data_IF_839441738099
#
_entry.id   IF_839441738099
#
_cell.length_a   1.000
_cell.length_b   1.000
_cell.length_c   1.000
_cell.angle_alpha   90.00
_cell.angle_beta   90.00
_cell.angle_gamma   90.00
#
_symmetry.space_group_name_H-M   'P 1'
#
loop_
_entity.id
_entity.type
_entity.pdbx_description
1 polymer ?
#
# COMPACT_ATOMS: atom_id res chain seq x y z
N UNK A 1 9.13 -35.33 8.55
CA UNK A 1 7.91 -34.25 8.18
C UNK A 1 7.51 -34.97 9.64
N UNK A 2 7.67 -34.50 10.67
CA UNK A 2 6.91 -35.19 12.01
C UNK A 2 5.61 -34.51 12.38
N UNK A 3 5.15 -35.01 12.75
CA UNK A 3 3.30 -35.02 13.20
C UNK A 3 2.99 -33.96 14.46
N UNK A 4 4.56 -34.10 15.54
CA UNK A 4 4.44 -33.45 16.72
C UNK A 4 4.56 -31.79 16.72
N UNK A 5 4.64 -31.29 15.55
CA UNK A 5 4.78 -29.40 15.92
C UNK A 5 2.99 -29.13 15.31
N UNK A 6 2.69 -29.86 15.32
CA UNK A 6 1.01 -29.69 14.54
C UNK A 6 -0.09 -29.45 16.11
N UNK A 7 0.69 -29.89 16.98
CA UNK A 7 -0.30 -29.81 18.22
C UNK A 7 0.14 -29.22 19.39
N UNK A 8 1.17 -27.69 18.84
CA UNK A 8 1.39 -26.96 20.03
C UNK A 8 0.47 -25.68 19.77
N UNK A 9 -0.42 -25.35 19.46
CA UNK A 9 -1.42 -24.12 19.26
C UNK A 9 -2.48 -24.50 20.03
N UNK A 10 -3.02 -26.24 20.64
CA UNK A 10 -4.12 -25.92 21.25
C UNK A 10 -4.29 -25.94 22.53
N UNK A 11 -3.38 -25.31 23.67
CA UNK A 11 -2.74 -25.65 24.63
C UNK A 11 -3.14 -24.31 25.91
N UNK A 12 -3.59 -22.96 25.11
CA UNK A 12 -3.64 -22.10 25.90
C UNK A 12 -5.10 -21.71 27.01
N UNK A 13 -4.97 -22.75 27.67
CA UNK A 13 -6.46 -22.66 28.30
C UNK A 13 -6.01 -23.47 29.68
N UNK A 14 -5.16 -23.70 30.45
CA UNK A 14 -5.28 -24.00 32.27
C UNK A 14 -3.98 -23.03 32.45
N UNK A 15 -4.00 -23.16 33.87
CA UNK A 15 -2.79 -22.23 34.64
C UNK A 15 -1.70 -22.65 35.36
N UNK A 16 -1.04 -21.81 35.98
CA UNK A 16 0.54 -22.46 36.80
C UNK A 16 1.32 -21.52 37.15
N UNK A 17 1.81 -21.02 38.37
CA UNK A 17 2.83 -20.43 38.60
C UNK A 17 4.06 -21.18 38.81
N UNK A 18 5.11 -20.71 38.45
CA UNK A 18 6.68 -21.59 38.68
C UNK A 18 7.34 -20.60 38.01
N UNK A 19 8.60 -20.02 39.18
CA UNK A 19 9.40 -19.20 38.78
C UNK A 19 10.92 -20.29 38.84
N UNK A 20 12.08 -19.35 38.02
CA UNK A 20 13.69 -19.40 38.33
C UNK A 20 14.49 -20.97 37.29
N UNK A 21 15.68 -20.20 37.13
CA UNK A 21 16.07 -21.04 35.89
C UNK A 21 17.27 -19.98 34.94
N UNK A 22 18.06 -19.13 35.38
CA UNK A 22 18.82 -18.56 34.74
C UNK A 22 19.70 -19.51 33.63
N UNK A 23 19.36 -19.03 32.13
CA UNK A 23 21.03 -19.37 31.22
C UNK A 23 20.05 -18.56 30.00
N UNK A 24 20.45 -17.04 29.72
CA UNK A 24 20.42 -16.86 28.31
C UNK A 24 21.47 -16.11 27.85
N UNK A 25 22.45 -17.24 27.11
CA UNK A 25 23.50 -17.05 26.12
C UNK A 25 23.17 -15.51 25.83
N UNK A 26 24.42 -14.53 26.00
CA UNK A 26 24.07 -13.35 24.83
C UNK A 26 24.80 -13.46 23.33
N UNK A 27 23.55 -14.20 22.75
CA UNK A 27 24.46 -14.40 21.20
C UNK A 27 23.76 -12.80 20.89
N UNK A 28 25.43 -12.39 20.65
CA UNK A 28 25.22 -11.03 19.60
C UNK A 28 24.81 -11.59 18.37
N UNK A 29 23.86 -11.82 17.51
CA UNK A 29 23.45 -11.78 16.16
C UNK A 29 24.34 -10.75 15.49
N UNK A 30 24.42 -10.83 14.63
CA UNK A 30 25.27 -10.87 13.32
C UNK A 30 23.89 -9.73 13.35
N UNK A 31 24.29 -8.40 13.27
CA UNK A 31 23.89 -6.69 12.63
C UNK A 31 24.04 -7.11 11.56
N UNK A 32 22.94 -7.62 10.36
CA UNK A 32 22.55 -7.78 9.01
C UNK A 32 21.02 -7.24 9.54
N UNK A 33 21.25 -6.10 8.88
CA UNK A 33 19.59 -5.50 9.04
C UNK A 33 18.45 -6.16 8.78
N UNK A 34 17.55 -6.60 9.46
CA UNK A 34 16.87 -7.63 8.59
C UNK A 34 16.12 -7.57 7.58
N UNK A 35 16.69 -8.12 6.23
CA UNK A 35 16.05 -7.94 5.20
C UNK A 35 14.68 -8.88 5.13
N UNK A 36 13.84 -8.29 4.93
CA UNK A 36 12.80 -8.37 4.28
C UNK A 36 12.22 -9.96 3.36
N UNK A 37 11.68 -11.08 4.29
CA UNK A 37 11.76 -12.15 3.93
C UNK A 37 9.84 -12.61 2.92
N UNK A 38 9.28 -12.10 3.50
CA UNK A 38 8.12 -12.15 2.67
C UNK A 38 7.48 -10.77 2.48
N UNK A 39 6.45 -10.75 0.95
CA UNK A 39 5.78 -9.74 0.67
C UNK A 39 3.83 -9.95 0.88
N UNK A 40 3.30 -9.13 1.45
CA UNK A 40 2.18 -9.45 0.92
C UNK A 40 1.62 -8.24 -0.06
N UNK A 41 1.04 -8.31 -0.97
CA UNK A 41 0.56 -7.57 -2.25
C UNK A 41 -1.38 -7.28 -2.56
N UNK A 42 -1.40 -6.36 -1.42
CA UNK A 42 -2.88 -6.33 -1.67
C UNK A 42 -3.63 -5.34 -2.89
N UNK A 43 -3.91 -5.82 -3.90
CA UNK A 43 -4.83 -5.17 -5.14
C UNK A 43 -5.79 -4.50 -5.14
N UNK A 44 -6.10 -3.83 -5.01
CA UNK A 44 -7.16 -2.55 -5.04
C UNK A 44 -7.54 -2.51 -6.69
N UNK A 45 -8.75 -3.52 -6.81
CA UNK A 45 -9.11 -3.91 -8.33
C UNK A 45 -10.25 -3.11 -8.51
N UNK A 46 -10.20 -2.11 -9.41
CA UNK A 46 -10.74 -1.18 -10.29
C UNK A 46 -10.49 0.22 -10.22
N UNK A 47 -8.94 0.45 -9.64
CA UNK A 47 -8.40 1.83 -9.35
C UNK A 47 -8.78 2.59 -8.26
N UNK A 48 -7.99 2.77 -7.44
CA UNK A 48 -8.34 3.36 -6.13
C UNK A 48 -8.39 5.17 -6.28
N UNK A 49 -9.67 5.78 -5.50
CA UNK A 49 -9.49 7.40 -5.85
C UNK A 49 -8.30 7.74 -4.84
N UNK A 50 -7.66 8.46 -5.26
CA UNK A 50 -6.27 9.11 -4.25
C UNK A 50 -6.81 10.34 -3.43
N UNK A 51 -7.91 10.91 -4.08
CA UNK A 51 -8.11 11.88 -3.21
C UNK A 51 -9.34 11.82 -1.82
N UNK A 52 -9.86 10.84 -2.07
CA UNK A 52 -10.88 10.37 -1.06
C UNK A 52 -10.67 8.87 -0.27
N UNK A 53 -9.00 8.81 -0.26
CA UNK A 53 -7.98 8.07 0.32
C UNK A 53 -6.88 8.36 1.10
N UNK A 54 -6.31 9.80 0.43
CA UNK A 54 -5.35 10.48 1.78
C UNK A 54 -5.73 12.08 0.53
N UNK A 55 -6.29 12.88 1.78
CA UNK A 55 -7.58 14.02 1.65
C UNK A 55 -6.69 15.15 1.18
N UNK A 56 -6.15 15.94 0.38
CA UNK A 56 -5.15 16.79 0.87
C UNK A 56 -5.92 18.08 1.31
N UNK A 57 -6.45 17.57 2.65
CA UNK A 57 -7.62 19.08 3.10
C UNK A 57 -7.37 20.23 3.20
N UNK A 58 -6.21 20.92 3.35
CA UNK A 58 -5.72 22.21 3.53
C UNK A 58 -5.88 22.74 2.33
N UNK A 59 -6.63 22.00 1.03
CA UNK A 59 -6.87 22.68 -0.53
C UNK A 59 -8.00 23.00 -0.51
N UNK A 60 -8.29 24.20 -0.89
CA UNK A 60 -9.75 24.44 -0.96
C UNK A 60 -10.10 23.62 -2.01
N UNK A 61 -9.32 23.77 -3.40
CA UNK A 61 -10.20 22.93 -4.44
C UNK A 61 -10.63 21.77 -4.58
N UNK A 62 -10.18 21.18 -3.16
CA UNK A 62 -10.41 19.96 -3.14
C UNK A 62 -12.18 20.08 -2.77
N UNK A 63 -12.76 20.83 -2.30
CA UNK A 63 -14.25 20.54 -2.10
C UNK A 63 -14.81 21.21 -3.22
N UNK A 64 -14.25 22.13 -4.21
CA UNK A 64 -14.93 22.32 -5.55
C UNK A 64 -14.56 21.41 -6.13
N UNK A 65 -13.99 20.93 -6.55
CA UNK A 65 -13.75 19.49 -7.44
C UNK A 65 -14.68 18.41 -6.87
N UNK A 66 -15.15 18.16 -5.70
CA UNK A 66 -15.58 17.47 -5.13
C UNK A 66 -16.73 17.85 -4.31
N UNK A 67 -17.54 18.28 -4.94
CA UNK A 67 -19.10 19.09 -4.06
C UNK A 67 -19.73 18.12 -2.99
N UNK A 68 -19.87 16.30 -3.25
CA UNK A 68 -20.51 15.90 -2.94
C UNK A 68 -19.74 14.51 -2.46
N UNK A 69 -18.33 14.21 -2.57
CA UNK A 69 -17.79 13.36 -2.02
C UNK A 69 -16.69 13.97 -1.41
N UNK A 70 -16.37 15.15 -1.32
CA UNK A 70 -15.59 15.91 0.11
C UNK A 70 -15.35 15.80 1.27
N UNK A 71 -14.72 14.97 2.00
CA UNK A 71 -14.56 14.59 3.24
C UNK A 71 -14.27 15.85 4.00
N UNK A 72 -15.05 16.13 5.05
CA UNK A 72 -14.53 17.48 6.11
C UNK A 72 -13.50 17.31 7.45
N UNK A 73 -13.15 18.20 7.66
CA UNK A 73 -11.63 18.31 8.39
C UNK A 73 -11.83 18.03 9.88
N UNK A 74 -13.41 17.77 10.45
CA UNK A 74 -13.71 17.47 11.61
C UNK A 74 -14.06 15.56 11.43
N UNK A 75 -14.31 15.39 10.14
CA UNK A 75 -14.54 13.72 9.80
C UNK A 75 -13.00 12.83 9.54
N UNK A 76 -12.68 13.91 8.92
CA UNK A 76 -10.84 13.37 8.43
C UNK A 76 -9.82 12.77 9.53
N UNK A 77 -9.07 11.59 9.31
CA UNK A 77 -8.20 11.58 9.97
C UNK A 77 -6.78 12.27 9.53
N UNK A 78 -6.11 13.33 10.51
CA UNK A 78 -5.30 14.29 9.93
C UNK A 78 -3.99 13.78 10.14
N UNK A 79 -3.32 13.77 9.45
CA UNK A 79 -2.02 12.89 9.37
C UNK A 79 -0.54 14.29 9.87
N UNK A 80 -0.99 15.55 9.06
CA UNK A 80 -0.41 16.85 9.54
C UNK A 80 -1.06 17.80 9.13
N UNK A 81 -0.87 19.34 8.89
CA UNK A 81 -1.71 20.12 9.10
C UNK A 81 -2.79 20.38 7.70
N UNK A 82 -1.89 19.62 6.39
CA UNK A 82 -2.43 19.40 5.37
C UNK A 82 -3.18 18.63 4.33
N UNK A 83 -2.63 17.22 5.28
CA UNK A 83 -2.79 16.05 4.29
C UNK A 83 -4.16 15.08 5.72
N UNK A 84 -5.10 14.45 5.24
CA UNK A 84 -5.58 13.97 6.25
C UNK A 84 -6.24 12.07 5.67
N UNK A 85 -6.39 11.28 6.15
CA UNK A 85 -6.83 9.94 5.75
C UNK A 85 -8.51 9.94 5.29
N UNK A 86 -8.95 9.51 4.89
CA UNK A 86 -10.27 8.92 4.83
C UNK A 86 -10.49 8.45 6.28
N UNK A 87 -11.91 8.71 7.13
CA UNK A 87 -12.80 8.01 8.11
C UNK A 87 -12.18 6.38 8.72
N UNK A 88 -12.85 5.79 7.27
CA UNK A 88 -12.77 4.31 7.31
C UNK A 88 -11.25 3.79 7.57
N UNK A 89 -10.35 4.56 7.40
CA UNK A 89 -8.94 3.99 7.56
C UNK A 89 -8.60 4.15 8.73
N UNK A 90 -9.27 4.47 10.19
CA UNK A 90 -9.32 4.39 11.64
C UNK A 90 -8.31 3.21 12.08
N UNK A 91 -8.79 1.83 11.39
CA UNK A 91 -7.33 0.99 12.19
C UNK A 91 -6.50 0.98 11.86
N UNK A 92 -5.92 1.87 10.38
CA UNK A 92 -4.71 2.00 10.23
C UNK A 92 -3.63 2.98 10.82
N UNK A 93 -5.06 3.65 11.61
CA UNK A 93 -3.77 5.03 13.26
C UNK A 93 -2.85 4.36 13.64
N UNK A 94 -3.10 3.09 14.12
CA UNK A 94 -2.35 2.34 14.85
C UNK A 94 -0.36 2.27 14.54
N UNK A 95 -0.74 1.55 12.84
CA UNK A 95 0.22 1.48 12.13
C UNK A 95 1.01 2.98 11.66
N UNK A 96 0.30 4.07 11.56
CA UNK A 96 0.39 5.44 11.39
C UNK A 96 1.47 5.43 12.31
N UNK A 97 0.88 5.73 13.72
CA UNK A 97 1.80 6.65 15.24
C UNK A 97 2.82 5.47 14.99
N UNK A 98 2.59 4.48 14.90
CA UNK A 98 4.17 3.35 15.44
C UNK A 98 4.95 3.36 14.30
N UNK A 99 5.00 4.34 13.56
CA UNK A 99 6.04 5.10 12.33
C UNK A 99 5.98 3.73 11.19
N UNK A 100 5.28 2.45 11.20
CA UNK A 100 5.42 1.56 10.23
C UNK A 100 4.60 1.38 9.27
N UNK A 101 3.89 2.71 8.85
CA UNK A 101 3.36 2.86 7.51
C UNK A 101 3.85 4.19 6.45
N UNK A 102 4.09 4.01 5.73
CA UNK A 102 4.43 4.64 4.38
C UNK A 102 3.37 5.11 3.57
N UNK A 103 3.02 6.30 3.36
CA UNK A 103 1.79 6.38 2.65
C UNK A 103 2.67 7.14 1.38
N UNK A 104 2.85 6.39 0.06
CA UNK A 104 3.46 6.72 -0.77
C UNK A 104 1.96 7.42 -2.43
N UNK A 105 2.14 8.65 -2.29
CA UNK A 105 1.32 9.83 -3.33
C UNK A 105 1.93 9.78 -4.66
N UNK A 106 0.71 10.05 -5.87
CA UNK A 106 0.95 9.94 -6.93
C UNK A 106 1.52 9.28 -7.92
N UNK A 107 1.33 7.64 -7.25
CA UNK A 107 2.24 6.91 -8.17
C UNK A 107 1.31 6.54 -9.42
N UNK A 108 1.40 5.81 -10.00
CA UNK A 108 0.95 5.43 -11.39
C UNK A 108 2.22 5.63 -12.99
N UNK A 109 1.88 5.40 -13.95
CA UNK A 109 2.61 5.66 -15.47
C UNK A 109 2.19 6.46 -16.20
N UNK A 110 3.59 6.49 -17.08
CA UNK A 110 2.80 7.24 -17.95
C UNK A 110 1.60 6.88 -19.27
N UNK A 111 1.00 7.13 -19.85
CA UNK A 111 0.22 7.05 -20.92
C UNK A 111 -1.01 6.11 -20.44
N UNK A 112 -1.55 5.71 -19.23
CA UNK A 112 -2.49 4.92 -19.14
C UNK A 112 -3.57 4.51 -20.22
N UNK A 113 -4.20 3.60 -20.28
CA UNK A 113 -4.69 2.92 -21.32
C UNK A 113 -6.58 2.57 -21.28
N UNK A 114 -6.33 3.34 -19.71
CA UNK A 114 -7.68 3.07 -19.39
C UNK A 114 -8.14 1.11 -19.12
N UNK A 115 -7.66 0.84 -19.58
CA UNK A 115 -8.08 -0.91 -19.83
C UNK A 115 -7.67 -1.58 -18.47
N UNK A 116 -8.92 -2.02 -17.46
CA UNK A 116 -8.64 -2.50 -16.39
C UNK A 116 -7.38 -3.43 -16.63
N UNK A 117 -8.15 -4.65 -17.98
CA UNK A 117 -7.06 -6.17 -18.22
C UNK A 117 -5.72 -5.19 -18.48
N UNK A 118 -5.15 -4.62 -19.18
CA UNK A 118 -4.19 -4.56 -19.59
C UNK A 118 -3.43 -3.46 -19.06
N UNK A 119 -4.01 -2.51 -17.41
CA UNK A 119 -3.51 -2.09 -16.20
C UNK A 119 -3.00 -2.89 -15.75
N UNK A 120 -3.58 -3.59 -15.34
CA UNK A 120 -3.64 -5.01 -14.29
C UNK A 120 -2.26 -5.70 -14.85
N UNK A 121 -2.11 -6.36 -16.35
CA UNK A 121 -0.71 -6.61 -16.87
C UNK A 121 0.40 -5.67 -16.59
N UNK A 122 0.13 -4.43 -16.68
CA UNK A 122 1.46 -3.45 -16.97
C UNK A 122 1.87 -3.83 -15.40
N UNK A 123 1.15 -3.63 -14.40
CA UNK A 123 1.33 -3.69 -13.10
C UNK A 123 2.16 -5.31 -12.78
N UNK A 124 1.45 -6.61 -13.19
CA UNK A 124 2.13 -7.65 -13.12
C UNK A 124 3.13 -7.76 -13.30
N UNK A 125 3.50 -7.52 -14.72
CA UNK A 125 4.90 -7.45 -15.87
C UNK A 125 5.99 -6.37 -15.80
N UNK A 126 5.68 -5.32 -15.04
CA UNK A 126 6.40 -4.16 -14.45
C UNK A 126 6.61 -3.53 -15.73
N UNK A 127 5.44 -3.92 -17.13
CA UNK A 127 6.21 -3.29 -18.54
C UNK A 127 5.48 -1.87 -18.38
N UNK A 128 7.03 -1.37 -20.01
CA UNK A 128 5.80 -0.13 -20.36
C UNK A 128 4.06 -0.34 -20.85
N UNK A 129 3.25 1.04 -21.36
CA UNK A 129 2.25 0.85 -21.47
C UNK A 129 1.99 0.78 -22.82
N UNK A 130 2.73 0.80 -23.69
CA UNK A 130 3.31 0.00 -24.98
C UNK A 130 3.57 -1.71 -25.06
N UNK A 131 4.27 -2.37 -24.06
CA UNK A 131 5.09 -3.09 -24.06
C UNK A 131 4.08 -4.51 -23.54
N UNK A 132 3.89 -5.28 -24.27
CA UNK A 132 3.01 -6.81 -23.71
C UNK A 132 4.66 -7.60 -23.83
N UNK A 133 4.41 -8.11 -22.66
CA UNK A 133 5.32 -8.90 -21.71
C UNK A 133 4.30 -10.24 -21.26
N UNK A 134 5.19 -11.37 -21.84
CA UNK A 134 4.93 -12.79 -21.29
C UNK A 134 5.52 -13.04 -19.56
N UNK A 135 4.93 -13.50 -18.21
CA UNK A 135 5.12 -13.50 -17.31
C UNK A 135 5.71 -11.95 -16.25
N UNK A 136 5.08 -12.45 -15.08
CA UNK A 136 4.78 -11.18 -13.91
C UNK A 136 6.74 -11.26 -14.01
N UNK A 137 7.12 -9.82 -12.85
CA UNK A 137 8.15 -9.07 -12.02
C UNK A 137 8.55 -10.32 -11.22
N UNK A 138 7.67 -11.17 -10.50
CA UNK A 138 7.74 -11.77 -9.19
C UNK A 138 7.88 -13.32 -9.54
N UNK A 139 7.76 -13.22 -11.14
CA UNK A 139 8.50 -14.98 -11.25
C UNK A 139 10.05 -15.39 -11.24
N UNK A 140 10.32 -13.82 -11.38
CA UNK A 140 11.74 -13.38 -11.32
C UNK A 140 12.71 -13.18 -9.94
N UNK A 141 11.90 -13.62 -8.60
CA UNK A 141 12.43 -13.08 -7.78
C UNK A 141 11.93 -14.26 -6.80
N UNK A 142 13.35 -14.57 -6.19
CA UNK A 142 13.21 -15.67 -4.34
C UNK A 142 12.46 -15.14 -3.33
N UNK A 143 11.13 -14.75 -3.48
CA UNK A 143 10.64 -13.95 -2.87
C UNK A 143 8.79 -14.97 -1.78
N UNK A 144 8.60 -14.98 -0.58
CA UNK A 144 7.77 -15.44 -0.16
C UNK A 144 6.43 -14.39 -0.57
N UNK A 145 5.58 -14.53 -1.28
CA UNK A 145 4.62 -13.69 -1.73
C UNK A 145 2.99 -14.49 -1.50
N UNK A 146 2.24 -13.52 -0.96
CA UNK A 146 1.32 -13.20 -0.81
C UNK A 146 0.45 -12.67 -1.59
N UNK A 147 -0.37 -12.53 -2.36
CA UNK A 147 -1.60 -11.95 -3.37
C UNK A 147 -3.11 -11.68 -2.78
N UNK A 148 -3.29 -10.65 -2.93
CA UNK A 148 -4.80 -10.49 -1.73
C UNK A 148 -5.27 -9.45 -3.04
N UNK A 149 -6.82 -10.21 -3.20
CA UNK A 149 -7.48 -9.15 -3.87
C UNK A 149 -8.71 -7.95 -3.69
N UNK A 150 -9.09 -6.92 -2.97
CA UNK A 150 -10.24 -6.26 -3.15
C UNK A 150 -10.44 -5.95 -4.25
N UNK A 151 -11.95 -6.28 -4.48
CA UNK A 151 -12.40 -5.82 -6.20
C UNK A 151 -13.67 -4.88 -5.51
N UNK A 152 -13.67 -3.83 -6.23
CA UNK A 152 -15.23 -2.97 -6.17
C UNK A 152 -14.85 -1.50 -6.08
N UNK A 153 -13.15 -1.02 -6.53
CA UNK A 153 -12.75 0.01 -6.50
C UNK A 153 -13.27 1.23 -7.60
N UNK A 154 -14.30 0.48 -8.75
CA UNK A 154 -14.67 0.67 -10.17
C UNK A 154 -15.90 1.42 -9.72
N UNK A 155 -15.17 2.79 -9.36
CA UNK A 155 -16.64 3.57 -8.55
C UNK A 155 -16.74 4.85 -9.57
N UNK A 156 -17.68 4.63 -10.56
CA UNK A 156 -17.92 5.45 -11.42
C UNK A 156 -19.65 6.21 -11.08
N UNK A 157 -20.30 5.44 -10.01
CA UNK A 157 -21.48 6.03 -9.25
C UNK A 157 -21.51 5.57 -7.77
N UNK A 158 -22.15 6.33 -6.80
CA UNK A 158 -22.54 6.60 -5.64
C UNK A 158 -21.37 5.72 -4.87
N UNK A 159 -19.82 6.75 -5.09
CA UNK A 159 -18.63 6.37 -4.51
C UNK A 159 -18.59 6.39 -2.82
N UNK A 160 -19.23 7.39 -2.35
CA UNK A 160 -19.14 8.23 -1.45
C UNK A 160 -19.29 6.70 -0.12
N UNK A 161 -20.68 5.85 -0.59
CA UNK A 161 -20.97 4.65 0.40
C UNK A 161 -19.70 3.39 -0.08
N UNK A 162 -19.77 2.99 -1.50
CA UNK A 162 -19.31 1.89 -2.10
C UNK A 162 -17.39 2.00 -1.32
N UNK A 163 -17.05 3.20 -1.89
CA UNK A 163 -15.56 2.97 -1.52
C UNK A 163 -15.22 3.50 0.27
N UNK A 164 -15.77 4.12 0.46
CA UNK A 164 -15.69 4.25 2.52
C UNK A 164 -16.39 2.77 2.83
N UNK A 165 -16.80 1.91 2.67
CA UNK A 165 -16.82 0.45 3.01
C UNK A 165 -15.86 -0.30 2.46
N UNK A 166 -15.27 -0.46 1.16
CA UNK A 166 -13.88 -0.93 0.59
C UNK A 166 -12.94 -0.67 1.72
N UNK A 167 -12.46 1.04 1.76
CA UNK A 167 -11.79 1.34 2.60
C UNK A 167 -11.20 0.90 3.94
N UNK A 168 -12.45 0.59 4.55
CA UNK A 168 -13.34 0.16 5.80
C UNK A 168 -12.71 -1.72 6.13
N UNK A 169 -13.10 -2.00 4.88
CA UNK A 169 -12.54 -3.34 4.78
C UNK A 169 -11.14 -3.90 4.80
N UNK A 170 -10.43 -2.73 3.65
CA UNK A 170 -9.07 -2.70 3.62
C UNK A 170 -8.24 -2.63 5.01
N UNK A 171 -8.48 -1.64 5.83
CA UNK A 171 -7.95 -0.72 6.68
C UNK A 171 -8.50 -1.89 8.04
N UNK A 172 -8.93 -2.48 8.17
CA UNK A 172 -9.74 -3.60 9.20
C UNK A 172 -8.50 -5.14 8.55
N UNK A 173 -8.65 -5.46 7.71
CA UNK A 173 -8.11 -6.74 7.23
C UNK A 173 -6.30 -6.74 7.37
N UNK A 174 -5.87 -5.30 6.98
CA UNK A 174 -4.24 -4.75 6.78
C UNK A 174 -4.18 -4.67 8.73
N UNK A 175 -4.92 -4.11 9.66
CA UNK A 175 -4.72 -3.98 11.39
C UNK A 175 -4.94 -5.49 11.72
N UNK A 176 -5.70 -6.15 11.24
CA UNK A 176 -5.57 -7.66 11.75
C UNK A 176 -4.54 -8.43 11.25
N UNK A 177 -3.84 -8.33 9.84
CA UNK A 177 -2.65 -8.88 9.03
C UNK A 177 -1.62 -8.68 10.14
N UNK A 178 -1.60 -7.46 10.25
CA UNK A 178 0.12 -6.37 11.32
C UNK A 178 -0.20 -6.40 12.50
N UNK A 179 -1.37 -7.00 13.59
CA UNK A 179 -1.70 -7.92 14.69
C UNK A 179 -1.08 -9.24 14.70
N UNK A 180 -1.49 -10.01 13.69
CA UNK A 180 -1.29 -11.65 13.60
C UNK A 180 0.18 -11.87 13.52
N UNK A 181 1.00 -10.61 12.62
CA UNK A 181 2.14 -10.47 12.46
C UNK A 181 3.26 -10.41 12.94
N UNK A 182 2.45 -9.58 14.21
CA UNK A 182 3.55 -9.14 15.43
C UNK A 182 3.19 -10.25 16.16
N UNK A 183 2.25 -10.78 16.75
CA UNK A 183 2.21 -12.21 17.99
C UNK A 183 2.96 -13.06 17.31
N UNK A 184 3.09 -13.27 16.29
CA UNK A 184 3.80 -14.38 15.14
C UNK A 184 5.45 -14.09 15.22
N UNK A 185 5.85 -12.81 15.61
CA UNK A 185 7.66 -12.08 15.15
C UNK A 185 7.67 -12.04 14.14
N UNK A 186 6.57 -12.31 13.20
CA UNK A 186 6.71 -11.75 11.37
C UNK A 186 6.76 -10.66 10.94
N UNK A 187 6.22 -9.94 11.84
CA UNK A 187 6.14 -8.15 11.34
C UNK A 187 7.49 -7.60 10.57
N UNK A 188 8.41 -8.06 11.52
CA UNK A 188 10.22 -7.22 11.49
C UNK A 188 10.59 -7.71 10.04
N UNK A 189 9.69 -8.65 9.03
CA UNK A 189 10.41 -9.43 7.96
C UNK A 189 9.48 -9.43 6.88
N UNK A 190 7.97 -8.83 7.06
CA UNK A 190 7.20 -8.92 6.11
C UNK A 190 7.09 -7.58 5.64
N UNK A 191 7.05 -7.34 4.45
CA UNK A 191 6.42 -5.86 3.77
C UNK A 191 4.96 -6.31 3.23
N UNK A 192 3.97 -4.78 3.77
CA UNK A 192 2.67 -4.88 3.17
C UNK A 192 2.53 -3.85 2.37
N UNK A 193 2.03 -4.58 1.00
CA UNK A 193 2.00 -2.89 -0.26
C UNK A 193 0.59 -3.32 -0.88
N UNK A 194 0.08 -2.01 -0.86
CA UNK A 194 -1.23 -1.58 -2.04
C UNK A 194 -0.41 -1.56 -3.42
N UNK A 195 -1.75 -2.12 -4.20
CA UNK A 195 -1.39 -1.84 -6.00
C UNK A 195 -2.91 -0.99 -6.10
N UNK A 196 -2.89 -0.68 -6.99
CA UNK A 196 -3.74 -0.07 -7.79
C UNK A 196 -3.64 0.18 -9.30
N UNK A 197 -4.31 -0.54 -10.34
CA UNK A 197 -4.15 -0.25 -11.53
C UNK A 197 -4.18 0.79 -12.21
N UNK A 198 -5.11 1.55 -11.41
CA UNK A 198 -4.53 3.52 -12.07
C UNK A 198 -5.64 4.42 -11.13
N UNK A 199 -5.37 5.73 -11.16
CA UNK A 199 -6.00 6.53 -10.24
C UNK A 199 -7.24 6.55 -10.77
N UNK A 200 -8.34 7.64 -10.00
CA UNK A 200 -9.19 8.06 -10.29
C UNK A 200 -9.33 9.73 -10.53
N UNK A 201 -10.36 10.06 -11.67
CA UNK A 201 -10.28 12.03 -12.02
C UNK A 201 -10.49 13.01 -10.68
N UNK A 202 -9.59 13.63 -10.84
CA UNK A 202 -9.88 14.63 -9.35
C UNK A 202 -11.46 15.16 -9.32
N UNK A 203 -11.71 15.54 -10.68
CA UNK A 203 -13.27 15.95 -10.47
C UNK A 203 -14.35 15.02 -10.01
N UNK A 204 -14.95 14.83 -9.60
CA UNK A 204 -15.96 13.88 -9.39
C UNK A 204 -17.71 14.15 -10.60
N UNK A 205 -18.23 12.97 -10.42
CA UNK A 205 -18.94 13.35 -12.23
C UNK A 205 -20.70 13.31 -11.54
N UNK A 206 -20.98 13.54 -12.13
CA UNK A 206 -22.75 14.28 -12.60
C UNK A 206 -23.40 13.02 -11.69
N UNK A 207 -23.10 11.53 -11.66
CA UNK A 207 -23.53 10.36 -10.86
C UNK A 207 -23.17 9.91 -9.69
N UNK A 208 -22.06 10.70 -9.00
CA UNK A 208 -21.47 11.18 -7.72
C UNK A 208 -20.66 9.62 -7.59
N UNK A 209 -19.99 9.88 -8.53
CA UNK A 209 -18.66 8.64 -8.55
C UNK A 209 -17.17 9.41 -9.29
N UNK A 210 -16.74 8.62 -9.91
CA UNK A 210 -15.21 9.26 -10.75
C UNK A 210 -15.11 8.29 -11.87
N UNK A 211 -14.89 9.59 -12.77
CA UNK A 211 -13.84 8.93 -14.49
C UNK A 211 -12.60 8.10 -13.43
N UNK A 212 -12.04 7.47 -14.32
CA UNK A 212 -10.96 7.04 -14.33
C UNK A 212 -9.44 8.27 -14.98
N UNK A 213 -8.61 8.23 -13.80
CA UNK A 213 -7.01 8.91 -13.74
C UNK A 213 -6.04 8.27 -13.81
N UNK A 214 -4.49 9.32 -13.92
CA UNK A 214 -3.30 8.03 -13.83
C UNK A 214 -3.21 8.33 -12.45
N UNK A 215 -3.08 8.62 -11.73
CA UNK A 215 -2.07 8.18 -10.57
C UNK A 215 -2.99 8.15 -9.30
N UNK A 216 -2.56 6.79 -8.32
CA UNK A 216 -3.17 6.45 -6.63
C UNK A 216 -2.49 7.06 -5.77
N UNK A 217 -3.00 6.81 -4.71
CA UNK A 217 -1.85 6.51 -3.37
C UNK A 217 -1.89 5.28 -2.60
N UNK A 218 -0.82 4.80 -2.30
CA UNK A 218 -0.49 3.31 -1.80
C UNK A 218 0.47 3.66 -0.59
N UNK A 219 -0.29 2.44 -0.18
CA UNK A 219 0.20 2.27 1.68
C UNK A 219 1.53 0.72 1.55
N UNK A 220 2.81 1.37 1.86
CA UNK A 220 3.64 0.32 2.45
C UNK A 220 3.87 0.21 3.55
N UNK A 221 3.50 -1.11 4.41
CA UNK A 221 3.60 -1.26 5.95
C UNK A 221 4.80 -2.51 6.11
N UNK A 222 4.84 -2.39 7.15
CA UNK A 222 5.81 -3.23 7.91
C UNK A 222 6.99 -2.80 9.25
N UNK A 223 7.31 -3.89 10.03
CA UNK A 223 8.33 -3.67 10.75
C UNK A 223 9.45 -2.94 10.62
N UNK A 224 10.02 -3.27 9.42
CA UNK A 224 11.39 -2.35 9.05
C UNK A 224 10.59 -1.22 8.24
N UNK A 225 9.63 -0.79 8.25
CA UNK A 225 9.28 0.49 7.56
C UNK A 225 9.56 1.85 8.12
N UNK A 226 9.84 2.77 7.66
CA UNK A 226 10.18 4.32 8.29
C UNK A 226 8.96 4.87 7.58
N UNK A 227 7.89 5.08 8.57
CA UNK A 227 6.37 5.76 8.32
C UNK A 227 6.58 7.42 7.74
N UNK A 228 5.81 7.17 6.94
CA UNK A 228 5.38 8.73 6.51
C UNK A 228 4.96 9.21 5.41
N UNK A 229 4.70 10.32 5.02
CA UNK A 229 4.44 10.72 3.86
C UNK A 229 5.37 10.76 2.17
N UNK A 230 5.67 10.12 1.34
CA UNK A 230 6.46 10.26 -0.01
C UNK A 230 5.65 10.34 -1.07
N UNK A 231 6.68 10.26 -2.08
CA UNK A 231 6.28 10.82 -3.26
C UNK A 231 5.96 12.08 -3.44
N UNK A 232 4.79 12.50 -4.52
CA UNK A 232 4.46 13.69 -4.86
C UNK A 232 2.99 13.84 -4.17
N UNK A 233 2.50 15.24 -3.20
CA UNK A 233 1.07 15.64 -2.95
C UNK A 233 0.18 15.83 -4.18
N UNK A 234 -0.64 15.75 -3.91
CA UNK A 234 -1.69 15.81 -5.80
C UNK A 234 -1.41 17.41 -5.63
N UNK A 235 -1.29 17.89 -6.92
CA UNK A 235 -1.26 19.02 -7.27
C UNK A 235 -2.83 19.27 -8.46
N UNK A 236 -4.05 19.58 -7.53
CA UNK A 236 -5.27 20.01 -8.08
C UNK A 236 -5.53 21.22 -8.93
N UNK A 237 -4.06 22.04 -9.24
CA UNK A 237 -4.09 23.74 -9.53
C UNK A 237 -3.62 22.83 -10.81
N UNK A 238 -2.90 21.98 -11.10
CA UNK A 238 -2.57 21.39 -12.29
C UNK A 238 -2.99 19.99 -12.64
N UNK A 239 -3.58 19.76 -13.21
CA UNK A 239 -4.84 18.47 -13.55
C UNK A 239 -3.63 17.95 -15.00
N UNK A 240 -4.04 16.86 -15.44
CA UNK A 240 -3.40 16.11 -16.70
C UNK A 240 -5.14 16.70 -17.49
N UNK A 241 -4.70 16.50 -19.07
CA UNK A 241 -5.60 16.49 -20.15
C UNK A 241 -7.05 15.90 -19.79
N UNK A 242 -6.86 15.08 -18.95
CA UNK A 242 -8.24 14.31 -18.58
C UNK A 242 -9.11 14.51 -16.93
N UNK A 243 -8.28 15.95 -16.69
CA UNK A 243 -8.93 16.14 -15.31
C UNK A 243 -8.75 15.23 -14.16
N UNK A 244 -7.48 14.32 -14.60
CA UNK A 244 -6.74 13.41 -13.06
C UNK A 244 -5.66 13.85 -12.90
N UNK A 245 -5.31 13.72 -11.87
CA UNK A 245 -3.80 13.99 -11.01
C UNK A 245 -2.41 12.97 -11.86
N UNK A 246 -1.62 14.06 -11.99
CA UNK A 246 -0.44 13.73 -12.51
C UNK A 246 0.24 12.84 -11.97
N UNK A 247 1.20 11.86 -12.62
CA UNK A 247 1.62 10.84 -12.23
C UNK A 247 2.89 11.38 -11.45
N UNK A 248 3.51 11.51 -10.53
CA UNK A 248 4.82 11.99 -9.81
C UNK A 248 5.80 10.92 -9.60
N UNK A 249 5.21 9.68 -9.39
CA UNK A 249 6.08 8.51 -8.54
C UNK A 249 5.84 7.56 -9.77
N UNK A 250 6.92 6.86 -10.42
CA UNK A 250 6.33 5.30 -11.27
C UNK A 250 6.23 4.33 -10.21
N UNK A 251 4.93 3.36 -11.14
CA UNK A 251 4.98 2.36 -9.80
C UNK A 251 6.02 1.42 -9.88
N UNK A 252 7.07 1.38 -10.77
CA UNK A 252 8.31 1.05 -10.81
C UNK A 252 8.90 1.43 -9.77
N UNK A 253 8.81 2.04 -9.01
CA UNK A 253 9.68 2.53 -7.96
C UNK A 253 9.18 2.06 -7.05
N UNK A 254 7.96 1.40 -6.48
CA UNK A 254 7.57 0.90 -5.75
C UNK A 254 8.29 -0.79 -5.53
N UNK A 255 8.69 -1.05 -6.72
CA UNK A 255 8.80 -2.75 -7.14
C UNK A 255 10.54 -2.67 -6.66
N UNK A 256 11.22 -1.90 -6.95
CA UNK A 256 12.65 -1.13 -6.93
C UNK A 256 12.57 -0.95 -5.06
N UNK A 257 11.82 -0.75 -4.59
CA UNK A 257 11.80 -0.42 -2.90
C UNK A 257 11.10 -1.88 -2.38
N UNK A 258 10.86 -2.39 -2.82
CA UNK A 258 11.16 -4.35 -2.50
C UNK A 258 11.73 -4.85 -2.74
N UNK A 259 12.21 -4.73 -3.67
CA UNK A 259 13.13 -5.65 -4.16
C UNK A 259 14.73 -5.25 -3.17
N UNK A 260 14.91 -3.78 -3.11
CA UNK A 260 15.72 -3.26 -2.39
C UNK A 260 15.99 -3.87 -0.85
N UNK A 261 14.71 -3.80 -0.21
CA UNK A 261 14.22 -4.32 1.17
C UNK A 261 14.67 -5.88 0.60
N UNK A 262 14.42 -6.76 0.09
CA UNK A 262 14.80 -7.80 0.28
C UNK A 262 16.58 -8.63 0.06
N UNK A 263 16.69 -7.33 0.02
CA UNK A 263 18.70 -7.05 0.22
C UNK A 263 19.24 -8.15 -0.52
N UNK A 264 18.38 -8.70 -1.81
CA UNK A 264 19.06 -9.25 -3.17
C UNK A 264 18.09 -8.53 -4.27
N UNK A 265 18.98 -8.13 -5.43
CA UNK A 265 18.12 -8.00 -6.67
C UNK A 265 18.89 -6.65 -7.27
N UNK A 266 20.12 -6.69 -8.35
CA UNK A 266 19.91 -5.46 -8.97
C UNK A 266 18.41 -4.96 -9.69
N UNK A 267 17.66 -4.17 -9.18
CA UNK A 267 16.42 -3.93 -9.52
C UNK A 267 16.22 -4.26 -11.05
N UNK A 268 16.95 -2.94 -11.97
CA UNK A 268 17.23 -3.06 -13.43
C UNK A 268 17.34 -4.11 -14.22
N UNK A 269 17.80 -5.26 -13.75
CA UNK A 269 17.66 -6.89 -14.21
C UNK A 269 16.44 -7.65 -14.26
N UNK A 270 15.50 -7.38 -13.45
CA UNK A 270 13.94 -7.47 -13.30
C UNK A 270 12.77 -6.21 -14.04
N UNK A 271 13.43 -5.14 -13.54
CA UNK A 271 12.18 -4.62 -14.07
C UNK A 271 12.78 -3.66 -15.60
N UNK A 272 14.01 -4.21 -16.25
CA UNK A 272 14.39 -3.84 -17.42
C UNK A 272 14.73 -2.55 -17.36
N UNK A 273 14.94 -1.55 -16.19
CA UNK A 273 15.25 -0.33 -16.10
C UNK A 273 15.99 -0.22 -14.63
N UNK A 274 16.55 1.36 -14.63
CA UNK A 274 16.90 1.51 -13.23
C UNK A 274 16.06 2.36 -12.38
N UNK A 275 15.12 2.04 -11.23
CA UNK A 275 14.49 3.13 -10.36
C UNK A 275 14.80 3.39 -9.40
N UNK A 276 15.14 4.49 -8.70
CA UNK A 276 15.61 4.68 -7.69
C UNK A 276 14.39 4.24 -6.51
N UNK A 277 15.27 3.31 -5.35
CA UNK A 277 14.25 2.96 -4.83
C UNK A 277 13.66 4.01 -3.26
N UNK A 278 13.05 3.92 -3.09
CA UNK A 278 11.99 4.86 -1.80
C UNK A 278 13.03 4.55 -0.55
N UNK A 279 13.20 5.99 -0.26
CA UNK A 279 13.97 5.69 1.59
C UNK A 279 12.80 5.28 2.18
N UNK A 280 12.04 4.23 2.34
CA UNK A 280 11.21 3.86 3.79
C UNK A 280 11.53 3.08 4.27
N UNK A 281 12.76 2.53 4.39
CA UNK A 281 13.26 1.28 5.26
C UNK A 281 14.21 1.67 6.17
N UNK A 282 14.11 1.04 7.27
CA UNK A 282 15.02 1.49 8.56
C UNK A 282 16.29 0.67 8.52
N UNK A 283 17.22 1.89 8.02
CA UNK A 283 18.62 1.51 7.60
C UNK A 283 19.17 1.21 9.20
#
# INVERSE_FOLDING_TARGET
>A
MDRREFLSIAGAFAGGLGSIGDACAIAHSDTSSASIRSLVIVDLDGGNDALNTVIPIADARYRVLRPKLAISKDRALMLDERTALHPSLLPLMSAWRANEMAIVQGVGYDAPNRSHFRSRQIWDTASHADEYRAGGWLDRVNLKVTHITLHGFDTHERQSHRHAALLATLAERLASLRASLIASGAWSRTLVMTRSEFGRAARENAAGGTDHGAAAAHFMMGGGVRGGLFGMPPRLDRLDADGGLSVGVDFRTLYATVLDACGQIDSSSILGARFAPLPILRV
#
